data_IF_018913862960
#
_entry.id   IF_018913862960
#
_cell.length_a   1.000
_cell.length_b   1.000
_cell.length_c   1.000
_cell.angle_alpha   90.00
_cell.angle_beta   90.00
_cell.angle_gamma   90.00
#
_symmetry.space_group_name_H-M   'P 1'
#
loop_
_entity.id
_entity.type
_entity.pdbx_description
1 polymer ?
#
# COMPACT_ATOMS: atom_id res chain seq x y z
N UNK A 1 24.16 -4.14 10.56
CA UNK A 1 24.11 -5.79 11.10
C UNK A 1 23.08 -6.24 9.82
N UNK A 2 23.71 -7.25 9.07
CA UNK A 2 23.59 -7.93 8.12
C UNK A 2 22.38 -8.79 7.83
N UNK A 3 21.32 -8.79 7.47
CA UNK A 3 20.16 -9.16 7.48
C UNK A 3 20.90 -11.04 6.80
N UNK A 4 20.32 -11.68 7.72
CA UNK A 4 20.75 -13.52 7.01
C UNK A 4 19.20 -13.46 5.77
N UNK A 5 19.72 -13.91 4.62
CA UNK A 5 18.61 -13.92 3.79
C UNK A 5 17.79 -15.39 4.33
N UNK A 6 16.51 -15.29 4.73
CA UNK A 6 15.47 -16.41 4.72
C UNK A 6 15.39 -17.24 3.67
N UNK A 7 15.40 -18.49 4.27
CA UNK A 7 15.06 -19.79 3.05
C UNK A 7 14.03 -19.68 2.58
N UNK A 8 13.40 -20.29 0.98
CA UNK A 8 12.72 -20.05 0.43
C UNK A 8 11.50 -20.95 1.17
N UNK A 9 10.50 -20.05 1.18
CA UNK A 9 9.29 -20.42 1.79
C UNK A 9 8.19 -20.51 0.79
N UNK A 10 8.09 -22.51 1.19
CA UNK A 10 7.67 -22.92 0.33
C UNK A 10 5.67 -22.33 0.45
N UNK A 11 5.19 -21.85 -0.71
CA UNK A 11 3.62 -21.36 -0.50
C UNK A 11 2.65 -22.74 -0.24
N UNK A 12 2.30 -23.13 0.86
CA UNK A 12 0.91 -23.74 0.93
C UNK A 12 -0.26 -23.28 0.39
N UNK A 13 -0.42 -23.25 -0.60
CA UNK A 13 -1.89 -23.47 -1.30
C UNK A 13 -2.49 -24.32 -0.22
N UNK A 14 -3.33 -23.74 0.48
CA UNK A 14 -4.54 -24.76 0.66
C UNK A 14 -5.74 -24.59 0.09
N UNK A 15 -6.39 -25.79 -0.93
CA UNK A 15 -8.00 -24.96 -0.80
C UNK A 15 -9.18 -24.77 -0.07
N UNK A 16 -9.71 -23.79 -0.21
CA UNK A 16 -10.92 -23.94 0.74
C UNK A 16 -11.76 -25.37 0.69
N UNK A 17 -11.50 -25.62 1.69
CA UNK A 17 -12.28 -26.59 2.19
C UNK A 17 -13.11 -26.18 3.02
N UNK A 18 -14.65 -27.23 3.35
CA UNK A 18 -16.35 -26.66 3.52
C UNK A 18 -15.80 -26.19 5.21
N UNK A 19 -16.08 -25.31 5.60
CA UNK A 19 -15.97 -24.94 7.23
C UNK A 19 -16.92 -25.72 7.70
N UNK A 20 -17.03 -26.72 8.47
CA UNK A 20 -17.82 -27.31 9.35
C UNK A 20 -17.81 -26.69 10.58
N UNK A 21 -18.80 -25.78 11.21
CA UNK A 21 -19.19 -25.54 12.54
C UNK A 21 -19.28 -23.63 12.51
N UNK A 22 -19.98 -23.37 12.73
CA UNK A 22 -20.59 -21.81 13.07
C UNK A 22 -19.63 -21.90 14.04
N UNK A 23 -18.71 -20.87 13.75
CA UNK A 23 -18.44 -19.67 14.41
C UNK A 23 -19.07 -18.38 13.40
N UNK A 24 -18.98 -17.55 14.29
CA UNK A 24 -19.31 -15.94 13.48
C UNK A 24 -17.23 -15.36 13.61
N UNK A 25 -17.37 -15.55 12.03
CA UNK A 25 -15.86 -14.52 11.92
C UNK A 25 -15.90 -12.98 12.55
N UNK A 26 -15.92 -13.18 13.50
CA UNK A 26 -15.87 -11.33 14.27
C UNK A 26 -14.74 -11.62 13.82
N UNK A 27 -14.40 -10.15 13.46
CA UNK A 27 -13.50 -9.40 12.63
C UNK A 27 -12.76 -8.82 13.79
N UNK A 28 -12.49 -9.42 15.00
CA UNK A 28 -11.59 -9.15 15.98
C UNK A 28 -9.95 -9.31 15.64
N UNK A 29 -9.42 -8.00 15.06
CA UNK A 29 -7.96 -7.70 14.97
C UNK A 29 -7.28 -9.03 14.11
N UNK A 30 -6.84 -9.56 13.44
CA UNK A 30 -5.52 -10.13 12.80
C UNK A 30 -4.34 -8.79 12.95
N UNK A 31 -4.02 -9.06 14.35
CA UNK A 31 -2.55 -8.22 14.87
C UNK A 31 -1.30 -8.74 13.67
N UNK A 32 -1.45 -8.64 12.91
CA UNK A 32 -0.07 -9.11 11.76
C UNK A 32 0.17 -8.19 10.44
N UNK A 33 1.43 -8.58 10.54
CA UNK A 33 2.05 -7.68 9.23
C UNK A 33 1.20 -7.72 7.68
N UNK A 34 0.92 -6.70 7.50
CA UNK A 34 0.73 -6.81 6.05
C UNK A 34 1.64 -6.89 5.00
N UNK A 35 1.40 -7.15 3.96
CA UNK A 35 2.34 -7.18 2.58
C UNK A 35 1.63 -7.36 1.13
N UNK A 36 1.79 -6.48 0.45
CA UNK A 36 1.42 -6.51 -0.67
C UNK A 36 2.57 -7.30 -2.02
N UNK A 37 2.26 -7.93 -2.82
CA UNK A 37 3.01 -8.15 -3.54
C UNK A 37 2.57 -7.42 -5.42
N UNK A 38 3.57 -7.47 -6.00
CA UNK A 38 3.41 -7.01 -7.14
C UNK A 38 2.40 -7.21 -8.16
N UNK A 39 1.12 -8.33 -8.15
CA UNK A 39 0.04 -8.89 -8.38
C UNK A 39 -0.76 -8.62 -7.00
N UNK A 40 -0.86 -7.61 -6.48
CA UNK A 40 -1.79 -7.18 -5.41
C UNK A 40 -1.70 -8.01 -4.97
N UNK A 41 -1.58 -9.26 -4.62
CA UNK A 41 -1.73 -10.62 -2.92
C UNK A 41 -1.70 -9.81 -2.03
N UNK A 42 -2.60 -10.09 -0.75
CA UNK A 42 -2.26 -9.74 0.53
C UNK A 42 -1.15 -11.16 1.28
N UNK A 43 0.01 -10.78 1.63
CA UNK A 43 0.09 -11.46 2.77
C UNK A 43 0.14 -11.30 4.10
N UNK A 44 -0.30 -12.08 5.06
CA UNK A 44 -0.39 -11.49 6.15
C UNK A 44 0.45 -12.36 7.52
N UNK A 45 1.76 -11.80 8.19
CA UNK A 45 2.27 -12.55 8.90
C UNK A 45 1.60 -11.96 10.24
N UNK A 46 1.60 -12.98 11.00
CA UNK A 46 0.89 -12.82 12.52
C UNK A 46 2.33 -13.94 13.33
N UNK A 47 2.50 -12.81 13.72
CA UNK A 47 3.92 -13.25 14.86
C UNK A 47 3.22 -13.85 16.16
N UNK A 48 3.97 -14.93 16.60
CA UNK A 48 3.76 -15.47 17.60
C UNK A 48 5.27 -15.52 18.51
N UNK A 49 5.00 -15.10 19.67
CA UNK A 49 6.24 -14.73 20.91
C UNK A 49 6.45 -16.24 22.08
N UNK A 50 7.30 -16.86 21.75
CA UNK A 50 7.46 -17.87 22.69
C UNK A 50 8.08 -17.68 24.16
N UNK A 51 8.16 -18.43 25.23
CA UNK A 51 8.56 -17.40 26.42
C UNK A 51 10.08 -17.08 26.34
N UNK A 52 10.63 -17.27 25.58
CA UNK A 52 12.38 -16.93 25.18
C UNK A 52 12.25 -15.65 24.60
N UNK A 53 11.13 -14.84 23.80
CA UNK A 53 11.07 -13.86 22.91
C UNK A 53 11.70 -14.21 21.72
N UNK A 54 11.46 -15.25 21.56
CA UNK A 54 12.13 -15.63 19.81
C UNK A 54 10.34 -15.21 18.99
N UNK A 55 10.63 -14.43 17.79
CA UNK A 55 9.71 -14.51 16.87
C UNK A 55 9.20 -16.00 16.28
N UNK A 56 8.05 -16.64 15.87
CA UNK A 56 7.75 -17.56 15.21
C UNK A 56 6.65 -16.80 14.67
N UNK A 57 5.84 -17.13 12.95
CA UNK A 57 4.64 -17.34 13.32
C UNK A 57 4.19 -17.56 11.93
N UNK A 58 2.85 -17.64 11.52
CA UNK A 58 2.00 -18.21 10.35
C UNK A 58 1.98 -17.43 9.32
N UNK A 59 2.36 -17.21 8.15
CA UNK A 59 2.44 -16.34 6.86
C UNK A 59 1.68 -17.25 6.05
N UNK A 60 -0.08 -16.19 6.14
CA UNK A 60 -0.80 -16.39 5.18
C UNK A 60 -1.35 -15.55 3.95
N UNK A 61 -1.59 -16.05 2.71
CA UNK A 61 -1.40 -15.51 1.51
C UNK A 61 -2.99 -15.76 0.87
N UNK A 62 -3.10 -14.42 0.60
CA UNK A 62 -4.94 -14.24 -0.01
C UNK A 62 -4.48 -13.77 -1.64
N UNK A 63 -4.87 -14.77 -2.00
CA UNK A 63 -4.58 -14.37 -3.92
C UNK A 63 -5.53 -14.04 -4.79
N UNK A 64 -5.39 -12.70 -5.73
CA UNK A 64 -6.57 -11.89 -6.21
C UNK A 64 -6.47 -11.94 -7.75
N UNK A 65 -6.50 -12.88 -8.59
CA UNK A 65 -6.06 -13.28 -9.95
C UNK A 65 -6.36 -12.21 -10.52
N UNK A 66 -7.38 -11.99 -10.66
CA UNK A 66 -8.16 -11.22 -11.39
C UNK A 66 -8.21 -9.15 -11.15
N UNK A 67 -7.66 -8.83 -9.95
CA UNK A 67 -7.45 -7.91 -9.79
C UNK A 67 -6.98 -6.51 -10.48
N UNK A 68 -5.87 -7.41 -10.60
CA UNK A 68 -4.73 -6.36 -11.61
C UNK A 68 -5.11 -6.29 -13.05
N UNK A 69 -5.97 -7.34 -13.60
CA UNK A 69 -6.31 -6.67 -14.91
C UNK A 69 -7.51 -5.65 -14.87
N UNK A 70 -8.12 -6.09 -13.65
CA UNK A 70 -9.55 -5.61 -13.93
C UNK A 70 -9.35 -3.66 -13.37
N UNK A 71 -7.88 -3.75 -13.00
CA UNK A 71 -7.94 -2.14 -12.64
C UNK A 71 -6.59 -1.70 -13.44
N UNK A 72 -6.51 -1.41 -14.51
CA UNK A 72 -5.19 -0.89 -15.34
C UNK A 72 -4.63 0.41 -15.03
N UNK A 73 -3.63 0.40 -15.50
CA UNK A 73 -2.89 1.84 -15.76
C UNK A 73 -4.09 2.15 -17.03
N UNK A 74 -4.10 3.84 -17.07
CA UNK A 74 -4.30 4.44 -18.57
C UNK A 74 -3.28 4.52 -18.97
N UNK A 75 -3.98 4.40 -20.68
CA UNK A 75 -2.73 4.66 -21.63
C UNK A 75 -1.59 5.49 -21.24
N UNK A 76 -0.31 5.32 -21.43
CA UNK A 76 0.82 6.03 -20.96
C UNK A 76 1.09 6.14 -19.41
N UNK A 77 0.52 5.51 -18.45
CA UNK A 77 0.67 5.63 -17.09
C UNK A 77 1.46 4.25 -16.72
N UNK A 78 1.85 4.06 -15.62
CA UNK A 78 2.30 2.60 -15.45
C UNK A 78 2.08 3.04 -13.57
N UNK A 79 2.20 1.77 -12.94
CA UNK A 79 1.88 1.58 -11.29
C UNK A 79 3.43 1.99 -10.95
N UNK A 80 3.16 3.16 -10.19
CA UNK A 80 4.53 3.49 -9.15
C UNK A 80 4.34 3.37 -8.01
N UNK A 81 3.45 2.47 -7.31
CA UNK A 81 3.17 2.54 -6.10
C UNK A 81 1.90 1.72 -5.79
N UNK A 82 2.45 0.83 -4.57
CA UNK A 82 1.33 0.20 -4.33
C UNK A 82 1.07 0.37 -2.60
N UNK A 83 0.22 0.99 -1.84
CA UNK A 83 0.59 1.24 -0.36
C UNK A 83 -0.78 0.85 0.33
N UNK A 84 -0.34 0.47 1.51
CA UNK A 84 -1.69 -0.34 2.47
C UNK A 84 -1.82 0.83 3.62
N UNK A 85 -3.11 1.15 3.43
CA UNK A 85 -3.79 1.87 4.57
C UNK A 85 -4.89 1.60 5.56
N UNK A 86 -4.33 1.34 6.82
CA UNK A 86 -5.44 1.07 7.46
C UNK A 86 -6.68 2.50 7.67
N UNK A 87 -7.56 2.27 8.08
CA UNK A 87 -8.79 3.68 8.22
C UNK A 87 -10.10 3.07 8.28
N UNK A 88 -10.63 3.47 9.93
CA UNK A 88 -11.76 2.76 10.30
C UNK A 88 -12.22 1.54 10.61
N UNK A 89 -11.03 0.86 10.70
CA UNK A 89 -10.51 -1.24 10.81
C UNK A 89 -10.81 -1.37 9.45
N UNK A 90 -10.79 -1.10 8.54
CA UNK A 90 -10.52 -1.38 7.19
C UNK A 90 -9.21 -1.14 6.41
N UNK A 91 -9.13 -2.17 6.06
CA UNK A 91 -7.72 -2.52 5.20
C UNK A 91 -7.53 -1.84 3.91
N UNK A 92 -7.28 -0.39 3.48
CA UNK A 92 -6.99 -0.08 1.97
C UNK A 92 -5.77 -0.19 1.61
N UNK A 93 -6.25 -0.61 -0.21
CA UNK A 93 -4.58 -0.16 -0.98
C UNK A 93 -5.66 0.88 -1.83
N UNK A 94 -3.67 1.75 -1.39
CA UNK A 94 -3.57 3.15 -2.53
C UNK A 94 -2.94 2.55 -3.31
N UNK A 95 -3.37 2.49 -4.97
CA UNK A 95 -2.57 2.57 -6.41
C UNK A 95 -2.40 4.01 -6.61
N UNK A 96 -1.06 3.99 -6.64
CA UNK A 96 -0.22 5.59 -7.60
C UNK A 96 -0.24 4.82 -9.14
N UNK A 97 -0.62 5.96 -10.13
CA UNK A 97 0.18 5.94 -11.20
C UNK A 97 0.96 7.40 -11.67
N UNK A 98 1.82 6.66 -12.60
CA UNK A 98 2.75 7.54 -12.63
C UNK A 98 2.72 7.72 -14.25
N UNK A 99 3.41 8.96 -15.06
CA UNK A 99 3.45 8.90 -16.31
C UNK A 99 4.99 9.46 -16.26
N UNK A 100 5.31 9.02 -17.69
CA UNK A 100 6.84 9.14 -18.03
C UNK A 100 6.99 10.76 -18.04
N UNK A 101 7.96 11.25 -17.21
CA UNK A 101 8.49 12.91 -17.57
C UNK A 101 7.25 13.77 -16.95
N UNK A 102 6.37 13.12 -16.08
CA UNK A 102 5.41 14.31 -15.45
C UNK A 102 5.13 13.67 -13.81
N UNK A 103 5.43 12.50 -13.85
CA UNK A 103 5.48 11.63 -12.48
C UNK A 103 4.19 11.42 -12.12
N UNK A 104 3.49 11.61 -11.08
CA UNK A 104 2.51 10.88 -10.49
C UNK A 104 1.15 11.61 -11.18
N UNK A 105 0.38 11.41 -11.25
CA UNK A 105 -0.93 11.55 -12.21
C UNK A 105 -2.02 11.29 -11.26
N UNK A 106 -2.42 10.04 -10.85
CA UNK A 106 -3.74 10.30 -10.34
C UNK A 106 -3.12 8.70 -9.58
N UNK A 107 -4.87 8.24 -8.51
CA UNK A 107 -4.47 7.35 -7.42
C UNK A 107 -6.00 6.65 -8.08
N UNK A 108 -5.91 5.33 -7.47
CA UNK A 108 -7.33 4.60 -7.46
C UNK A 108 -6.84 3.79 -5.31
N UNK A 109 -8.43 4.03 -4.91
CA UNK A 109 -8.35 3.56 -3.75
C UNK A 109 -9.35 2.25 -3.98
N UNK A 110 -8.43 0.91 -3.01
CA UNK A 110 -9.80 0.02 -3.01
C UNK A 110 -9.91 -0.25 -1.35
N UNK A 111 -10.89 -0.89 -1.03
CA UNK A 111 -11.00 -1.75 0.31
C UNK A 111 -11.02 -2.79 0.27
N UNK A 112 -10.10 -3.68 0.84
CA UNK A 112 -10.53 -5.25 1.09
C UNK A 112 -11.68 -5.46 1.99
N UNK A 113 -12.49 -6.24 1.20
CA UNK A 113 -13.80 -6.73 1.92
C UNK A 113 -13.35 -8.05 2.20
N UNK A 114 -13.71 -8.25 3.38
CA UNK A 114 -13.69 -9.95 3.68
C UNK A 114 -14.44 -10.39 4.52
N UNK A 115 -16.07 -9.37 4.46
CA UNK A 115 -17.03 -10.14 4.89
C UNK A 115 -17.98 -11.71 3.57
N UNK A 116 -16.73 -11.75 2.53
CA UNK A 116 -17.57 -12.97 2.17
C UNK A 116 -16.49 -14.23 2.27
N UNK A 117 -16.73 -15.66 1.83
CA UNK A 117 -15.68 -16.20 2.00
C UNK A 117 -14.87 -16.43 0.85
N UNK A 118 -14.84 -15.30 0.12
CA UNK A 118 -13.66 -15.03 -1.42
C UNK A 118 -13.60 -13.59 -0.67
N UNK A 119 -12.35 -13.22 -0.44
CA UNK A 119 -11.86 -11.89 -0.26
C UNK A 119 -11.61 -11.27 -1.39
N UNK A 120 -11.51 -10.16 -2.08
CA UNK A 120 -11.73 -9.08 -2.51
C UNK A 120 -11.47 -8.42 -3.01
N UNK A 121 -10.66 -7.32 -3.77
CA UNK A 121 -10.39 -5.22 -3.27
C UNK A 121 -11.72 -4.85 -4.31
N UNK A 122 -11.96 -4.22 -3.57
CA UNK A 122 -13.68 -3.02 -4.34
C UNK A 122 -13.03 -1.77 -4.07
N UNK A 123 -13.40 -1.40 -5.91
CA UNK A 123 -12.93 0.43 -5.62
C UNK A 123 -13.87 0.66 -4.85
N UNK A 124 -13.08 1.88 -4.18
CA UNK A 124 -13.75 2.65 -3.08
C UNK A 124 -13.53 3.92 -2.87
N UNK A 125 -13.63 4.81 -4.10
CA UNK A 125 -12.98 6.58 -3.72
C UNK A 125 -13.71 7.33 -3.25
N UNK A 126 -15.02 6.47 -2.18
CA UNK A 126 -16.29 7.44 -1.30
C UNK A 126 -15.61 7.24 -0.09
N UNK A 127 -14.57 6.49 0.39
CA UNK A 127 -14.00 6.04 1.76
C UNK A 127 -12.84 6.97 2.03
N UNK A 128 -12.28 7.80 1.10
CA UNK A 128 -11.43 8.88 1.56
C UNK A 128 -12.32 9.87 1.89
N UNK A 129 -13.39 10.04 1.64
CA UNK A 129 -14.24 11.78 1.54
C UNK A 129 -13.79 11.59 3.77
N UNK A 130 -13.35 12.87 3.99
CA UNK A 130 -13.58 12.88 5.53
C UNK A 130 -12.30 12.59 6.03
N UNK A 131 -11.37 12.14 5.15
CA UNK A 131 -10.22 11.76 5.47
C UNK A 131 -9.04 11.92 4.53
N UNK A 132 -8.04 12.04 5.56
CA UNK A 132 -6.66 12.61 4.74
C UNK A 132 -5.65 11.01 4.83
N UNK A 133 -5.48 10.43 3.95
CA UNK A 133 -4.54 9.43 3.86
C UNK A 133 -3.04 9.82 3.84
N UNK A 134 -2.33 9.26 4.45
CA UNK A 134 -0.33 9.56 4.16
C UNK A 134 0.11 8.93 3.62
N UNK A 135 0.44 8.71 2.46
CA UNK A 135 1.29 7.22 1.68
C UNK A 135 2.30 7.54 1.71
N UNK A 136 3.02 6.29 1.66
CA UNK A 136 4.64 6.07 2.22
C UNK A 136 5.18 4.96 2.15
N UNK A 137 5.98 4.19 1.76
CA UNK A 137 6.47 3.07 2.18
C UNK A 137 6.68 2.68 3.27
N UNK A 138 5.96 2.03 3.96
CA UNK A 138 6.42 1.43 5.01
C UNK A 138 6.10 2.44 6.21
N UNK A 139 4.95 3.37 5.99
CA UNK A 139 4.70 4.75 6.72
C UNK A 139 3.61 5.10 6.35
N UNK A 140 3.10 4.70 5.90
CA UNK A 140 1.26 4.94 5.50
C UNK A 140 0.46 4.77 6.60
N UNK A 141 -0.29 6.17 6.62
CA UNK A 141 -1.50 6.23 7.65
C UNK A 141 -2.62 7.02 7.18
N UNK A 142 -3.81 6.84 7.89
CA UNK A 142 -5.23 7.25 7.84
C UNK A 142 -5.67 8.28 9.10
N UNK A 143 -6.00 10.08 8.51
CA UNK A 143 -6.63 10.38 9.62
C UNK A 143 -7.84 10.85 9.39
N UNK A 144 -8.61 10.66 10.18
CA UNK A 144 -10.30 11.45 10.38
C UNK A 144 -10.04 12.81 10.63
N UNK A 145 -10.58 13.55 9.70
CA UNK A 145 -10.98 14.54 9.39
C UNK A 145 -11.88 15.31 10.49
N UNK A 146 -13.12 14.33 10.16
CA UNK A 146 -14.47 14.98 11.13
C UNK A 146 -15.26 15.92 10.49
N UNK A 147 -14.68 16.36 8.98
CA UNK A 147 -15.28 17.25 8.16
C UNK A 147 -16.16 16.32 7.21
N UNK A 148 -16.90 16.93 6.42
CA UNK A 148 -18.16 16.04 5.37
C UNK A 148 -17.38 16.17 3.98
N UNK A 149 -16.71 16.84 3.70
CA UNK A 149 -15.86 16.51 2.15
C UNK A 149 -14.40 17.86 2.07
N UNK A 150 -13.56 17.52 1.62
CA UNK A 150 -13.09 17.05 0.65
C UNK A 150 -12.12 16.11 1.53
N UNK A 151 -12.30 14.61 0.70
CA UNK A 151 -10.90 13.68 0.93
C UNK A 151 -9.47 14.16 -0.11
N UNK A 152 -8.30 13.48 0.87
CA UNK A 152 -7.37 14.07 -0.14
C UNK A 152 -6.49 13.33 0.49
N UNK A 153 -5.21 12.77 -0.43
CA UNK A 153 -4.15 12.27 -0.19
C UNK A 153 -2.56 12.10 -0.58
N UNK A 154 -1.76 12.71 0.38
CA UNK A 154 -0.96 12.81 0.70
C UNK A 154 0.52 12.28 0.04
N UNK A 155 1.34 12.25 -0.75
CA UNK A 155 2.35 11.58 -1.04
C UNK A 155 3.67 12.00 -1.33
N UNK A 156 4.29 10.85 -1.08
CA UNK A 156 6.33 11.27 -0.93
C UNK A 156 6.70 11.12 -2.81
N UNK A 157 8.12 11.58 -2.55
CA UNK A 157 8.57 11.23 -4.24
C UNK A 157 9.18 9.40 -3.65
N UNK A 158 8.73 8.48 -3.24
CA UNK A 158 9.18 7.18 -3.12
C UNK A 158 8.36 6.10 -4.03
N UNK A 159 7.94 6.58 -5.15
CA UNK A 159 7.53 5.71 -6.30
C UNK A 159 8.61 4.56 -7.21
N UNK A 160 8.78 3.31 -7.05
CA UNK A 160 9.55 2.70 -7.37
C UNK A 160 9.61 2.93 -9.40
N UNK A 161 10.45 3.82 -9.55
CA UNK A 161 10.24 4.66 -10.75
C UNK A 161 10.78 3.33 -12.05
N UNK A 162 10.53 3.22 -13.21
CA UNK A 162 10.64 2.66 -14.23
C UNK A 162 12.34 1.97 -13.96
N UNK A 163 12.14 0.80 -14.47
CA UNK A 163 13.13 0.35 -14.58
C UNK A 163 13.11 0.95 -16.34
N UNK A 164 14.20 1.84 -16.44
CA UNK A 164 14.69 2.46 -18.06
C UNK A 164 16.10 1.26 -18.10
N UNK A 165 15.33 1.04 -19.42
CA UNK A 165 16.62 -0.62 -20.12
C UNK A 165 17.79 0.37 -20.40
N UNK A 166 18.20 1.71 -19.55
CA UNK A 166 19.89 2.61 -19.41
C UNK A 166 20.24 2.91 -18.32
N UNK A 167 19.67 2.37 -17.35
CA UNK A 167 20.36 2.49 -16.01
C UNK A 167 20.99 1.39 -15.59
N UNK A 168 22.03 0.57 -15.91
CA UNK A 168 22.62 -0.44 -15.17
C UNK A 168 23.66 0.30 -14.71
N UNK A 169 23.71 1.58 -14.50
CA UNK A 169 24.36 2.11 -12.83
C UNK A 169 23.38 2.96 -12.17
N UNK A 170 22.86 2.51 -11.17
CA UNK A 170 21.95 3.24 -10.12
C UNK A 170 23.18 3.41 -9.25
N UNK A 171 24.09 4.04 -9.39
CA UNK A 171 25.05 4.26 -8.37
C UNK A 171 24.01 5.63 -7.46
N UNK A 172 23.70 5.64 -6.64
CA UNK A 172 22.53 6.44 -5.57
C UNK A 172 21.57 6.68 -6.09
N UNK A 173 20.14 5.84 -5.21
CA UNK A 173 19.17 6.52 -5.59
C UNK A 173 18.76 8.07 -4.97
N UNK A 174 19.50 9.00 -6.30
CA UNK A 174 19.39 10.17 -5.63
C UNK A 174 17.83 11.10 -5.05
N UNK A 175 17.48 10.76 -3.90
CA UNK A 175 16.10 11.35 -3.48
C UNK A 175 15.70 12.76 -4.14
N UNK A 176 15.10 12.66 -5.54
CA UNK A 176 15.02 14.17 -5.93
C UNK A 176 13.79 14.92 -5.18
N UNK A 177 12.74 14.58 -4.27
CA UNK A 177 11.57 14.75 -3.95
C UNK A 177 11.07 16.12 -4.52
N UNK A 178 10.74 15.60 -5.78
CA UNK A 178 10.56 16.49 -6.78
C UNK A 178 8.91 15.76 -7.41
N UNK A 179 8.41 14.16 -7.02
CA UNK A 179 7.15 14.12 -7.09
C UNK A 179 6.44 13.82 -5.57
N UNK A 180 6.84 14.74 -4.87
CA UNK A 180 5.89 14.51 -3.63
C UNK A 180 4.87 15.55 -3.83
N UNK A 181 3.36 15.33 -3.54
CA UNK A 181 2.55 16.26 -3.62
C UNK A 181 1.13 15.72 -2.42
N UNK A 182 0.09 16.66 -2.87
CA UNK A 182 -1.26 15.97 -2.28
C UNK A 182 -1.96 15.89 -2.74
N UNK A 183 -3.32 15.34 -3.36
CA UNK A 183 -4.36 14.63 -4.39
C UNK A 183 -5.42 15.13 -3.61
N UNK A 184 -6.33 15.77 -4.21
CA UNK A 184 -7.94 15.90 -4.00
C UNK A 184 -9.01 14.96 -4.89
N UNK A 185 -9.54 14.06 -4.20
CA UNK A 185 -10.22 13.39 -4.77
C UNK A 185 -11.79 13.64 -5.70
N UNK A 186 -12.17 14.68 -5.03
CA UNK A 186 -13.24 15.70 -5.28
C UNK A 186 -13.39 17.10 -4.99
N UNK A 187 -13.34 17.44 -6.25
CA UNK A 187 -12.73 17.30 -7.86
C UNK A 187 -11.26 16.31 -7.64
N UNK A 188 -10.87 15.74 -9.07
CA UNK A 188 -9.75 15.08 -8.64
C UNK A 188 -8.72 16.33 -9.05
N UNK A 189 -7.69 16.27 -8.41
CA UNK A 189 -6.83 17.45 -8.85
C UNK A 189 -5.51 16.68 -8.02
N UNK A 190 -4.61 17.13 -8.50
CA UNK A 190 -3.03 16.75 -7.92
C UNK A 190 -1.78 18.05 -8.08
N UNK A 191 -1.86 18.37 -6.96
CA UNK A 191 -0.66 19.55 -6.90
C UNK A 191 1.12 19.10 -6.30
N UNK A 192 2.28 19.42 -6.72
CA UNK A 192 3.21 18.78 -6.34
C UNK A 192 4.12 19.75 -5.61
N UNK A 193 3.54 20.56 -5.05
CA UNK A 193 4.02 22.02 -4.40
C UNK A 193 4.48 21.30 -2.79
N UNK A 194 5.47 20.71 -2.70
CA UNK A 194 6.39 21.15 -1.27
C UNK A 194 7.44 21.74 -1.31
N UNK A 195 7.82 22.19 -0.07
CA UNK A 195 9.05 23.21 0.00
C UNK A 195 10.12 22.28 -0.82
N UNK A 196 10.81 23.22 -1.82
CA UNK A 196 12.26 22.65 -2.32
C UNK A 196 12.45 21.47 -1.51
N UNK A 197 12.68 20.09 -1.92
CA UNK A 197 12.96 19.35 -0.95
C UNK A 197 14.70 19.64 -0.80
N UNK A 198 14.90 18.48 0.82
CA UNK A 198 16.09 18.27 1.24
C UNK A 198 17.12 17.93 0.31
N UNK A 199 18.50 18.78 0.47
CA UNK A 199 19.60 17.75 -0.94
C UNK A 199 19.61 16.84 -1.25
N UNK A 200 19.86 16.17 -1.69
CA UNK A 200 19.98 14.57 -2.03
C UNK A 200 21.02 13.60 -1.01
N UNK A 201 21.53 14.45 -0.11
CA UNK A 201 22.44 13.62 0.84
C UNK A 201 21.48 13.80 2.52
N UNK A 202 19.85 13.81 2.39
CA UNK A 202 18.99 14.04 3.57
C UNK A 202 18.54 12.53 3.55
N UNK A 203 17.82 12.00 4.97
CA UNK A 203 17.09 10.94 4.63
C UNK A 203 15.83 11.38 3.79
N UNK A 204 15.00 10.31 3.41
CA UNK A 204 13.76 10.35 2.75
C UNK A 204 13.07 10.98 3.58
N UNK A 205 11.78 11.47 2.95
CA UNK A 205 10.95 12.28 3.44
C UNK A 205 9.83 10.76 4.50
N UNK A 206 9.44 11.04 5.73
CA UNK A 206 8.74 10.12 6.55
C UNK A 206 7.32 10.91 6.71
N UNK A 207 6.54 10.40 7.21
CA UNK A 207 5.07 10.36 8.00
C UNK A 207 5.45 10.52 9.63
N UNK A 208 5.00 11.14 9.91
CA UNK A 208 5.31 11.09 11.39
C UNK A 208 4.26 11.26 12.36
N UNK A 209 3.56 11.19 13.40
CA UNK A 209 2.67 11.58 13.87
C UNK A 209 2.63 11.18 15.31
N UNK A 210 1.89 12.31 16.16
CA UNK A 210 2.29 12.45 17.37
C UNK A 210 0.87 12.58 18.36
#
# INVERSE_FOLDING_TARGET
MWARALPPVELVERPAGPLGGSADVSCDQHEGFYFLTSQEHLLVFDPEYDDDGQISGDLDGYLFPDHHMTSPPEAGQVVGGRYLVESDGRLLMVKRFISPGRGTVSFQVFTLEWETSDPHWESSAAVVTGKLLFIGRGCSRAIQTGRSVPGFIYFLDDAEGFPDVQSIVRTEKQYRCSDAGWFRCSPQYIEKSWPQGPRPDCSPWIWLYH
#
